data_IF_194035557633
#
_entry.id   IF_194035557633
#
_cell.length_a   1.000
_cell.length_b   1.000
_cell.length_c   1.000
_cell.angle_alpha   90.00
_cell.angle_beta   90.00
_cell.angle_gamma   90.00
#
_symmetry.space_group_name_H-M   'P 1'
#
loop_
_entity.id
_entity.type
_entity.pdbx_description
1 polymer ?
#
# COMPACT_ATOMS: atom_id res chain seq x y z
N UNK A 1 -17.24 -19.79 27.66
CA UNK A 1 -15.81 -18.80 27.57
C UNK A 1 -15.46 -19.30 26.30
N UNK A 2 -15.65 -18.95 24.80
CA UNK A 2 -14.95 -19.70 23.28
C UNK A 2 -13.48 -18.47 23.95
N UNK A 3 -12.45 -19.14 24.06
CA UNK A 3 -11.29 -18.37 23.98
C UNK A 3 -10.68 -17.86 22.31
N UNK A 4 -10.51 -17.23 22.27
CA UNK A 4 -9.66 -16.58 20.87
C UNK A 4 -8.46 -17.70 20.41
N UNK A 5 -9.12 -18.06 19.36
CA UNK A 5 -7.66 -19.23 18.87
C UNK A 5 -6.11 -17.73 18.70
N UNK A 6 -5.54 -18.75 19.06
CA UNK A 6 -3.74 -17.72 19.30
C UNK A 6 -3.52 -17.21 17.80
N UNK A 7 -3.44 -16.00 17.92
CA UNK A 7 -2.45 -15.18 16.90
C UNK A 7 -1.55 -16.08 16.10
N UNK A 8 -1.72 -15.41 14.55
CA UNK A 8 0.02 -16.03 14.14
C UNK A 8 0.84 -14.66 14.40
N UNK A 9 1.68 -14.61 15.04
CA UNK A 9 2.83 -13.71 15.07
C UNK A 9 4.30 -14.11 14.80
N UNK A 10 4.51 -12.93 14.30
CA UNK A 10 5.99 -12.94 13.36
C UNK A 10 6.95 -11.68 14.17
N UNK A 11 8.16 -11.58 14.56
CA UNK A 11 8.88 -10.93 14.68
C UNK A 11 9.56 -10.14 13.55
N UNK A 12 9.37 -8.86 13.58
CA UNK A 12 9.50 -7.80 12.55
C UNK A 12 10.57 -6.61 12.97
N UNK A 13 11.86 -6.28 12.00
CA UNK A 13 12.36 -5.28 13.18
C UNK A 13 11.92 -3.79 13.08
N UNK A 14 10.35 -3.48 12.88
CA UNK A 14 9.60 -2.83 13.93
C UNK A 14 9.18 -3.39 15.19
N UNK A 15 9.24 -4.70 15.73
CA UNK A 15 8.77 -5.50 16.86
C UNK A 15 7.86 -6.55 16.40
N UNK A 16 7.24 -7.00 17.22
CA UNK A 16 6.60 -7.92 17.00
C UNK A 16 4.88 -7.80 16.95
N UNK A 17 4.76 -8.46 15.19
CA UNK A 17 3.45 -8.47 14.61
C UNK A 17 2.74 -9.46 14.47
N UNK A 18 1.65 -9.53 14.50
CA UNK A 18 0.45 -10.50 14.65
C UNK A 18 -0.67 -10.34 13.18
N UNK A 19 -1.05 -11.05 12.40
CA UNK A 19 -1.87 -11.42 11.61
C UNK A 19 -3.55 -11.86 12.34
N UNK A 20 -4.13 -10.08 12.06
CA UNK A 20 -5.74 -10.11 12.26
C UNK A 20 -6.46 -11.02 12.20
N UNK A 21 -7.34 -11.57 13.01
CA UNK A 21 -8.44 -12.62 12.54
C UNK A 21 -9.36 -12.42 12.06
N UNK A 22 -9.35 -13.09 10.58
CA UNK A 22 -10.44 -13.05 9.32
C UNK A 22 -9.88 -11.99 8.70
N UNK A 23 -8.21 -11.47 8.58
CA UNK A 23 -7.69 -11.22 7.10
C UNK A 23 -6.57 -12.52 6.96
N UNK A 24 -7.36 -12.43 5.63
CA UNK A 24 -6.29 -13.37 5.27
C UNK A 24 -4.78 -13.24 4.58
N UNK A 25 -3.83 -13.70 4.65
CA UNK A 25 -2.43 -12.75 4.36
C UNK A 25 -2.79 -12.82 2.58
N UNK A 26 -1.96 -12.10 2.01
CA UNK A 26 -1.76 -11.46 0.47
C UNK A 26 -0.57 -12.34 -0.18
N UNK A 27 -0.97 -13.27 -1.02
CA UNK A 27 -0.31 -14.33 -1.40
C UNK A 27 0.58 -13.55 -2.66
N UNK A 28 1.25 -14.45 -3.35
CA UNK A 28 1.86 -13.53 -4.61
C UNK A 28 0.81 -13.96 -5.65
N UNK A 29 0.00 -14.82 -5.61
CA UNK A 29 -0.68 -15.29 -6.65
C UNK A 29 -2.24 -14.14 -6.58
N UNK A 30 -2.37 -13.55 -5.31
CA UNK A 30 -2.91 -12.54 -5.35
C UNK A 30 -3.15 -11.29 -5.75
N UNK A 31 -1.63 -11.20 -5.71
CA UNK A 31 -0.91 -9.82 -6.64
C UNK A 31 -1.04 -10.28 -7.52
N UNK A 32 -0.53 -11.09 -8.52
CA UNK A 32 -1.05 -11.32 -9.89
C UNK A 32 -1.87 -10.54 -9.99
N UNK A 33 -2.93 -11.71 -9.87
CA UNK A 33 -4.34 -11.66 -9.92
C UNK A 33 -5.01 -10.07 -10.11
N UNK A 34 -4.80 -9.27 -9.16
CA UNK A 34 -4.77 -7.70 -8.51
C UNK A 34 -4.11 -7.31 -9.74
N UNK A 35 -3.00 -6.90 -10.28
CA UNK A 35 -1.90 -6.91 -11.52
C UNK A 35 -2.91 -6.80 -12.41
N UNK A 36 -3.05 -7.87 -13.09
CA UNK A 36 -4.49 -8.70 -14.24
C UNK A 36 -5.96 -7.36 -14.63
N UNK A 37 -5.99 -7.52 -13.52
CA UNK A 37 -7.46 -7.24 -13.14
C UNK A 37 -7.28 -5.09 -13.28
N UNK A 38 -6.82 -4.88 -12.55
CA UNK A 38 -6.74 -3.41 -12.46
C UNK A 38 -6.23 -2.75 -13.84
N UNK A 39 -7.50 -1.75 -14.73
CA UNK A 39 -7.20 -1.48 -16.19
C UNK A 39 -6.64 -0.17 -15.93
N UNK A 40 -5.17 0.11 -17.00
CA UNK A 40 -4.59 0.96 -17.18
C UNK A 40 -4.22 1.13 -15.96
N UNK A 41 -3.16 0.85 -15.66
CA UNK A 41 -1.97 0.82 -14.37
C UNK A 41 -1.52 2.40 -15.05
N UNK A 42 -1.09 2.96 -14.32
CA UNK A 42 -0.20 4.58 -14.49
C UNK A 42 1.28 3.49 -15.11
N UNK A 43 1.77 4.00 -16.07
CA UNK A 43 3.22 4.12 -16.67
C UNK A 43 4.01 4.48 -15.94
N UNK A 44 3.61 5.89 -15.58
CA UNK A 44 4.35 6.43 -14.97
C UNK A 44 4.24 6.76 -13.08
N UNK A 45 5.34 6.83 -12.81
CA UNK A 45 5.31 6.96 -10.89
C UNK A 45 3.88 8.28 -10.82
N UNK A 46 3.32 7.93 -9.69
CA UNK A 46 2.56 8.94 -9.03
C UNK A 46 3.34 9.94 -8.73
N UNK A 47 3.24 11.43 -8.62
CA UNK A 47 4.10 12.75 -8.49
C UNK A 47 3.78 12.72 -7.34
N UNK A 48 4.49 12.95 -6.41
CA UNK A 48 4.80 13.24 -5.10
C UNK A 48 3.15 14.40 -4.57
N UNK A 49 2.43 14.08 -3.86
CA UNK A 49 1.15 15.21 -3.12
C UNK A 49 1.52 16.14 -2.77
N UNK A 50 2.41 17.19 -4.09
CA UNK A 50 3.09 18.14 -3.34
C UNK A 50 1.34 19.29 -3.76
N UNK A 51 0.36 18.89 -3.19
CA UNK A 51 -0.98 19.89 -3.22
C UNK A 51 -1.09 20.58 -1.78
N UNK A 52 -0.72 21.65 -1.66
CA UNK A 52 -1.28 22.67 -0.64
C UNK A 52 -0.64 24.31 -1.01
N UNK A 53 -0.46 25.00 -0.17
CA UNK A 53 -0.84 25.96 0.31
C UNK A 53 1.06 26.80 -0.45
N UNK A 54 1.83 26.16 -0.40
CA UNK A 54 3.17 26.31 -1.14
C UNK A 54 3.44 25.14 -2.16
N UNK A 55 2.29 25.18 -3.02
CA UNK A 55 2.43 24.02 -4.15
C UNK A 55 3.80 24.69 -5.01
N UNK A 56 5.15 24.01 -5.01
CA UNK A 56 6.37 24.37 -5.05
C UNK A 56 6.41 23.97 -6.98
N UNK A 57 5.69 22.56 -7.08
CA UNK A 57 5.62 22.16 -8.52
C UNK A 57 4.66 23.28 -9.41
N UNK A 58 3.73 23.71 -8.88
CA UNK A 58 3.31 25.18 -10.09
C UNK A 58 4.22 26.25 -9.73
N UNK A 59 4.93 26.62 -8.75
CA UNK A 59 5.79 27.91 -8.53
C UNK A 59 6.85 27.38 -9.50
N UNK A 60 7.26 26.84 -9.46
CA UNK A 60 8.74 26.21 -10.42
C UNK A 60 8.69 25.23 -11.22
N UNK A 61 6.98 25.80 -11.95
CA UNK A 61 6.42 25.37 -13.60
C UNK A 61 7.00 24.22 -13.94
N UNK A 62 6.82 22.77 -12.93
CA UNK A 62 8.08 21.89 -13.38
C UNK A 62 6.41 21.06 -14.59
N UNK A 63 5.57 21.51 -14.72
CA UNK A 63 4.52 20.51 -15.45
C UNK A 63 4.35 21.57 -17.05
N UNK A 64 5.38 22.01 -17.76
CA UNK A 64 5.46 22.97 -18.32
C UNK A 64 5.88 22.05 -19.80
N UNK A 65 6.22 20.74 -19.69
CA UNK A 65 6.42 19.41 -20.95
C UNK A 65 6.10 18.47 -20.58
#
# INVERSE_FOLDING_TARGET
MSGHPPLDVETTPEGEQCLMPGVAPIRECDRLAAFMAAPLRPRKAQKPLNIGLFDEDARNQLSLF
#
